data_IF_980120023341
#
_entry.id   IF_980120023341
#
_cell.length_a   1.000
_cell.length_b   1.000
_cell.length_c   1.000
_cell.angle_alpha   90.00
_cell.angle_beta   90.00
_cell.angle_gamma   90.00
#
_symmetry.space_group_name_H-M   'P 1'
#
loop_
_entity.id
_entity.type
_entity.pdbx_description
1 polymer ?
#
# COMPACT_ATOMS: atom_id res chain seq x y z
N UNK A 1 5.23 -10.93 17.95
CA UNK A 1 5.36 -11.82 16.82
C UNK A 1 5.94 -12.73 16.71
N UNK A 2 5.89 -14.33 17.08
CA UNK A 2 6.63 -15.13 17.48
C UNK A 2 6.60 -15.77 15.45
N UNK A 3 7.48 -15.52 14.93
CA UNK A 3 8.00 -16.58 13.67
C UNK A 3 8.89 -16.47 13.77
N UNK A 4 10.06 -17.47 12.74
CA UNK A 4 11.19 -17.65 12.33
C UNK A 4 12.12 -16.37 11.85
N UNK A 5 13.34 -15.96 11.85
CA UNK A 5 13.36 -14.96 10.94
C UNK A 5 14.18 -15.38 9.17
N UNK A 6 13.59 -16.94 8.86
CA UNK A 6 13.67 -17.17 7.58
C UNK A 6 12.90 -16.51 7.25
N UNK A 7 11.22 -16.87 7.87
CA UNK A 7 10.05 -16.75 7.09
C UNK A 7 10.22 -14.90 7.68
N UNK A 8 10.40 -14.22 8.16
CA UNK A 8 10.02 -13.28 8.21
C UNK A 8 10.96 -12.47 6.33
N UNK A 9 12.35 -12.86 6.51
CA UNK A 9 12.87 -12.30 5.58
C UNK A 9 12.01 -12.69 4.19
N UNK A 10 12.08 -14.22 4.38
CA UNK A 10 11.25 -14.39 3.29
C UNK A 10 9.89 -13.83 2.94
N UNK A 11 9.21 -13.11 3.60
CA UNK A 11 7.76 -12.56 3.52
C UNK A 11 8.19 -11.16 3.07
N UNK A 12 9.11 -10.60 3.97
CA UNK A 12 9.52 -8.90 3.04
C UNK A 12 10.09 -9.31 1.67
N UNK A 13 10.94 -11.00 1.04
CA UNK A 13 11.33 -10.63 -0.27
C UNK A 13 10.15 -10.41 -0.72
N UNK A 14 8.87 -11.58 -0.75
CA UNK A 14 7.96 -11.45 -1.94
C UNK A 14 6.84 -10.38 -1.55
N UNK A 15 6.92 -9.27 -0.08
CA UNK A 15 6.24 -8.29 -0.56
C UNK A 15 6.97 -7.32 -1.89
N UNK A 16 8.24 -7.17 -1.08
CA UNK A 16 8.98 -5.78 -1.87
C UNK A 16 9.46 -6.45 -3.37
N UNK A 17 9.61 -7.43 -3.93
CA UNK A 17 9.57 -7.76 -5.06
C UNK A 17 8.35 -7.72 -6.12
N UNK A 18 7.18 -8.55 -5.66
CA UNK A 18 5.90 -8.80 -6.52
C UNK A 18 5.32 -7.55 -7.19
N UNK A 19 5.45 -7.41 -8.32
CA UNK A 19 4.66 -6.59 -8.74
C UNK A 19 3.14 -6.52 -9.05
N UNK A 20 2.52 -7.32 -8.21
CA UNK A 20 1.56 -7.45 -8.37
C UNK A 20 0.82 -7.34 -6.49
N UNK A 21 2.09 -6.81 -5.93
CA UNK A 21 1.66 -7.11 -4.11
C UNK A 21 2.06 -8.45 -3.85
N UNK A 22 2.20 -8.73 -2.22
CA UNK A 22 1.44 -10.05 -1.87
C UNK A 22 0.51 -9.68 -0.81
N UNK A 23 -0.45 -10.47 -0.76
CA UNK A 23 -1.88 -10.77 -0.38
C UNK A 23 -1.80 -11.27 1.12
N UNK A 24 -2.49 -10.85 2.21
CA UNK A 24 -2.58 -11.18 3.64
C UNK A 24 -2.77 -12.52 3.75
N UNK A 25 -3.54 -12.80 3.00
CA UNK A 25 -4.27 -14.41 2.88
C UNK A 25 -3.14 -15.56 2.26
N UNK A 26 -2.86 -14.92 1.20
CA UNK A 26 -2.08 -15.88 0.63
C UNK A 26 -0.16 -15.92 0.88
N UNK A 27 0.05 -15.21 1.65
CA UNK A 27 1.09 -15.26 2.70
C UNK A 27 0.57 -15.93 4.27
N UNK A 28 -0.35 -15.68 4.66
CA UNK A 28 -1.03 -16.12 6.17
C UNK A 28 -0.71 -17.99 5.53
N UNK A 29 -1.09 -18.42 4.54
CA UNK A 29 -1.29 -19.71 4.09
C UNK A 29 -0.05 -20.73 3.43
N UNK A 30 1.05 -19.67 2.77
CA UNK A 30 2.27 -20.02 2.66
C UNK A 30 3.11 -20.00 3.37
N UNK A 31 3.00 -19.59 4.86
CA UNK A 31 4.28 -19.36 5.82
C UNK A 31 3.69 -19.97 7.22
N UNK A 32 2.57 -20.20 7.16
CA UNK A 32 1.71 -20.92 8.33
C UNK A 32 1.07 -20.13 9.29
N UNK A 33 1.19 -18.56 8.92
CA UNK A 33 1.13 -17.50 9.82
C UNK A 33 -0.19 -16.80 10.19
N UNK A 34 -0.96 -17.08 11.31
CA UNK A 34 -2.15 -16.28 11.25
C UNK A 34 -2.15 -14.98 10.10
N UNK A 35 -3.42 -14.81 9.61
CA UNK A 35 -3.71 -14.03 8.35
C UNK A 35 -3.45 -12.33 8.63
N UNK A 36 -4.12 -12.17 10.33
CA UNK A 36 -3.30 -11.32 10.62
C UNK A 36 -2.04 -10.62 11.38
N UNK A 37 -1.58 -11.58 11.47
CA UNK A 37 -0.06 -11.50 11.64
C UNK A 37 0.72 -11.30 10.48
N UNK A 38 0.51 -11.96 8.47
CA UNK A 38 0.63 -11.77 7.91
C UNK A 38 0.38 -10.25 7.41
N UNK A 39 -1.10 -9.75 7.56
CA UNK A 39 -1.28 -8.75 7.55
C UNK A 39 -0.35 -7.26 8.64
N UNK A 40 -0.09 -7.47 9.74
CA UNK A 40 0.74 -6.27 10.45
C UNK A 40 2.02 -6.42 9.53
N UNK A 41 2.42 -7.62 9.34
CA UNK A 41 4.07 -7.60 8.29
C UNK A 41 4.06 -6.84 7.38
N UNK A 42 2.93 -7.11 6.39
CA UNK A 42 2.45 -6.04 5.28
C UNK A 42 2.69 -4.94 5.48
N UNK A 43 2.29 -4.36 6.71
CA UNK A 43 1.76 -2.88 7.07
C UNK A 43 2.98 -2.51 7.29
N UNK A 44 3.94 -3.14 8.30
CA UNK A 44 4.88 -2.75 8.68
C UNK A 44 6.10 -2.27 7.45
N UNK A 45 6.23 -3.42 6.56
CA UNK A 45 7.20 -3.00 5.46
C UNK A 45 6.34 -1.78 4.52
N UNK A 46 5.11 -2.24 4.53
CA UNK A 46 4.61 -1.03 3.26
C UNK A 46 4.87 0.52 3.76
N UNK A 47 4.62 0.66 5.19
CA UNK A 47 5.41 1.70 5.95
C UNK A 47 6.96 2.18 5.85
N UNK A 48 7.68 1.30 5.60
CA UNK A 48 8.99 1.03 5.69
C UNK A 48 9.19 1.84 4.16
N UNK A 49 8.61 1.33 3.35
CA UNK A 49 8.58 1.63 1.70
C UNK A 49 8.15 2.92 1.75
N UNK A 50 7.37 3.65 2.03
CA UNK A 50 6.93 4.78 1.56
C UNK A 50 8.27 6.22 1.55
N UNK A 51 8.17 6.53 0.59
CA UNK A 51 8.91 7.48 0.08
C UNK A 51 9.18 8.49 0.89
N UNK A 52 10.93 9.24 1.29
CA UNK A 52 10.83 10.08 2.03
C UNK A 52 10.39 11.44 1.21
N UNK A 53 10.66 11.57 -0.03
CA UNK A 53 9.99 12.51 -0.52
C UNK A 53 10.63 13.72 -1.12
N UNK A 54 12.30 13.31 -0.37
CA UNK A 54 13.19 14.42 -0.61
C UNK A 54 14.16 14.20 -1.97
N UNK A 55 13.60 13.56 -2.72
CA UNK A 55 14.47 13.39 -3.73
C UNK A 55 13.21 13.71 -5.10
N UNK A 56 12.74 14.57 -5.65
CA UNK A 56 12.27 15.53 -6.44
C UNK A 56 12.33 14.66 -7.99
N UNK A 57 11.42 14.63 -8.94
CA UNK A 57 11.79 14.12 -10.08
C UNK A 57 12.15 15.40 -11.09
N UNK A 58 13.13 15.25 -11.78
CA UNK A 58 13.61 16.54 -12.27
C UNK A 58 13.23 16.46 -14.21
N UNK A 59 12.96 17.02 -14.85
CA UNK A 59 12.33 17.21 -16.50
C UNK A 59 10.79 17.21 -16.16
N UNK A 60 10.64 16.78 -18.07
CA UNK A 60 9.34 16.43 -18.10
C UNK A 60 8.48 15.78 -17.63
N UNK A 61 7.84 16.43 -16.00
CA UNK A 61 7.07 14.92 -15.32
C UNK A 61 5.78 15.02 -15.71
N UNK A 62 5.41 13.25 -16.53
CA UNK A 62 4.15 13.58 -16.29
C UNK A 62 3.42 12.81 -15.59
N UNK A 63 2.07 13.52 -14.77
CA UNK A 63 1.37 12.87 -13.74
C UNK A 63 0.14 12.24 -14.10
N UNK A 64 0.15 10.97 -13.74
CA UNK A 64 -1.50 11.08 -13.86
C UNK A 64 -1.96 10.37 -12.85
N UNK A 65 -3.16 11.18 -12.70
CA UNK A 65 -4.28 10.99 -11.91
C UNK A 65 -5.38 9.77 -11.47
N UNK A 66 -4.95 9.00 -10.53
CA UNK A 66 -6.08 7.96 -10.90
C UNK A 66 -7.31 8.39 -9.40
N UNK A 67 -8.39 8.13 -9.79
CA UNK A 67 -9.35 8.37 -8.89
C UNK A 67 -9.89 7.00 -7.68
N UNK A 68 -9.96 6.91 -6.64
CA UNK A 68 -9.79 5.63 -5.87
C UNK A 68 -11.36 5.94 -5.65
N UNK A 69 -11.78 5.55 -5.92
CA UNK A 69 -13.84 5.96 -4.87
C UNK A 69 -13.96 4.90 -3.77
N UNK A 70 -13.52 5.66 -2.59
CA UNK A 70 -13.50 5.07 -0.95
C UNK A 70 -15.32 5.35 -1.12
N UNK A 71 -15.97 4.53 -0.42
CA UNK A 71 -17.12 5.04 0.26
C UNK A 71 -17.47 5.52 1.25
N UNK A 72 -17.91 6.58 0.98
CA UNK A 72 -18.34 7.63 1.62
C UNK A 72 -19.49 7.24 2.37
N UNK A 73 -19.49 7.92 3.58
CA UNK A 73 -20.43 7.58 4.66
C UNK A 73 -21.94 8.39 4.27
N UNK A 74 -23.21 7.35 3.63
CA UNK A 74 -24.26 7.78 3.07
C UNK A 74 -24.56 7.75 1.63
N UNK A 75 -23.53 7.74 0.75
CA UNK A 75 -23.54 7.51 -0.47
C UNK A 75 -23.06 6.25 -1.57
N UNK A 76 -23.60 5.82 -2.16
CA UNK A 76 -23.21 4.40 -3.31
C UNK A 76 -22.00 4.39 -3.68
N UNK A 77 -21.30 3.18 -3.46
CA UNK A 77 -19.74 3.46 -4.38
C UNK A 77 -19.72 3.85 -5.90
N UNK A 78 -19.26 4.68 -6.23
CA UNK A 78 -19.05 4.69 -7.83
C UNK A 78 -20.44 6.04 -7.90
N UNK A 79 -21.38 6.00 -7.36
CA UNK A 79 -22.08 7.59 -7.81
C UNK A 79 -21.25 8.73 -8.20
N UNK A 80 -21.36 9.26 -9.20
CA UNK A 80 -21.24 10.66 -9.89
C UNK A 80 -21.44 11.44 -8.89
N UNK A 81 -20.40 12.10 -7.74
CA UNK A 81 -20.63 12.91 -6.86
C UNK A 81 -19.32 13.69 -6.97
N UNK A 82 -19.29 15.23 -6.55
CA UNK A 82 -18.15 16.23 -7.05
C UNK A 82 -16.66 15.42 -6.95
N UNK A 83 -15.94 15.72 -7.16
CA UNK A 83 -14.84 14.83 -6.87
C UNK A 83 -14.29 14.87 -5.68
N UNK A 84 -13.98 13.88 -4.88
CA UNK A 84 -13.17 14.20 -3.41
C UNK A 84 -11.87 13.61 -3.72
N UNK A 85 -10.98 14.34 -3.40
CA UNK A 85 -9.68 14.26 -2.97
C UNK A 85 -8.58 13.60 -4.10
N UNK A 86 -8.28 14.04 -5.20
CA UNK A 86 -6.93 13.48 -6.12
C UNK A 86 -5.98 13.07 -5.13
N UNK A 87 -5.22 11.85 -5.22
CA UNK A 87 -4.18 11.50 -4.66
C UNK A 87 -2.84 12.99 -4.34
N UNK A 88 -3.01 12.95 -5.40
CA UNK A 88 -2.03 14.45 -5.71
C UNK A 88 -1.91 15.38 -4.87
N UNK A 89 -3.50 15.92 -4.16
CA UNK A 89 -3.59 16.90 -2.84
C UNK A 89 -3.13 15.96 -1.77
N UNK A 90 -2.93 15.01 -1.28
CA UNK A 90 -2.59 14.33 0.06
C UNK A 90 -1.19 14.51 -0.16
N UNK A 91 -0.10 14.13 -1.22
CA UNK A 91 1.01 14.65 -1.52
C UNK A 91 1.61 15.89 -1.65
N UNK A 92 1.16 16.81 -1.35
CA UNK A 92 0.75 18.46 -1.63
C UNK A 92 0.39 19.05 -0.42
N UNK A 93 -0.37 18.77 0.16
CA UNK A 93 -0.32 19.01 2.30
C UNK A 93 0.80 18.33 3.01
N UNK A 94 1.31 17.22 2.58
CA UNK A 94 2.36 16.52 3.08
C UNK A 94 3.89 17.59 3.07
N UNK A 95 3.67 18.68 1.84
CA UNK A 95 5.04 19.14 1.73
C UNK A 95 5.23 20.82 2.92
#
# INVERSE_FOLDING_TARGET
MKFGIENAFEMLYNIATSTKGANSIWLGERFEVKQTTAWFIRRKVRTAMVSSGQNPLDGDVHVDEFEIDTPKKGEQGRSKSEPKNSYCDLFREQR
#
